data_IF_865164465726
#
_entry.id   IF_865164465726
#
_cell.length_a   1.000
_cell.length_b   1.000
_cell.length_c   1.000
_cell.angle_alpha   90.00
_cell.angle_beta   90.00
_cell.angle_gamma   90.00
#
_symmetry.space_group_name_H-M   'P 1'
#
loop_
_entity.id
_entity.type
_entity.pdbx_description
1 polymer ?
#
# COMPACT_ATOMS: atom_id res chain seq x y z
N UNK A 1 -17.88 -3.43 -5.44
CA UNK A 1 -19.55 -3.58 -5.47
C UNK A 1 -19.51 -4.70 -3.91
N UNK A 2 -20.37 -4.22 -3.20
CA UNK A 2 -20.85 -4.92 -1.63
C UNK A 2 -21.94 -4.86 -1.95
N UNK A 3 -22.50 -6.23 -1.30
CA UNK A 3 -23.91 -6.75 -1.26
C UNK A 3 -24.19 -5.81 0.25
N UNK A 4 -25.69 -5.41 0.46
CA UNK A 4 -26.01 -5.02 1.36
C UNK A 4 -25.97 -5.56 2.45
N UNK A 5 -27.01 -6.59 2.38
CA UNK A 5 -27.25 -7.85 3.56
C UNK A 5 -25.29 -8.36 4.08
N UNK A 6 -24.67 -7.99 3.25
CA UNK A 6 -22.89 -8.10 4.06
C UNK A 6 -22.47 -6.94 5.16
N UNK A 7 -23.13 -5.99 4.93
CA UNK A 7 -22.75 -5.06 5.19
C UNK A 7 -23.63 -4.35 6.47
N UNK A 8 -24.88 -5.00 6.46
CA UNK A 8 -25.61 -5.17 7.72
C UNK A 8 -25.46 -6.57 9.03
N UNK A 9 -24.36 -7.10 8.13
CA UNK A 9 -24.19 -8.30 9.44
C UNK A 9 -22.70 -8.05 10.39
N UNK A 10 -22.02 -6.45 9.51
CA UNK A 10 -21.22 -6.29 10.56
C UNK A 10 -21.41 -4.79 10.80
N UNK A 11 -22.61 -4.31 10.76
CA UNK A 11 -22.89 -2.84 11.41
C UNK A 11 -22.69 -3.10 12.67
N UNK A 12 -22.27 -1.63 13.42
CA UNK A 12 -22.23 -1.14 14.44
C UNK A 12 -23.30 0.09 14.86
N UNK A 13 -23.47 0.15 16.43
CA UNK A 13 -24.69 1.10 16.50
C UNK A 13 -23.85 1.75 17.39
N UNK A 14 -23.64 3.28 17.10
CA UNK A 14 -23.04 3.69 17.91
C UNK A 14 -23.42 5.44 18.13
N UNK A 15 -23.49 6.28 19.44
CA UNK A 15 -23.99 7.07 19.77
C UNK A 15 -23.22 8.15 19.30
N UNK A 16 -23.71 8.98 18.90
CA UNK A 16 -22.59 10.26 18.14
C UNK A 16 -23.20 11.47 18.62
N UNK A 17 -22.89 12.70 19.65
CA UNK A 17 -23.75 13.53 19.60
C UNK A 17 -25.48 13.59 20.02
N UNK A 18 -25.89 12.59 20.36
CA UNK A 18 -26.99 12.25 20.79
C UNK A 18 -27.82 11.62 19.82
N UNK A 19 -27.55 11.49 18.86
CA UNK A 19 -27.88 10.48 17.38
C UNK A 19 -27.50 9.02 17.76
N UNK A 20 -28.25 7.92 17.17
CA UNK A 20 -27.86 6.87 16.93
C UNK A 20 -27.32 6.76 15.25
N UNK A 21 -25.92 6.54 15.14
CA UNK A 21 -25.22 6.43 13.66
C UNK A 21 -25.06 4.74 13.76
N UNK A 22 -25.45 4.54 12.42
CA UNK A 22 -25.04 2.82 12.28
C UNK A 22 -23.89 3.09 11.22
N UNK A 23 -22.95 2.66 11.71
CA UNK A 23 -21.29 2.12 10.99
C UNK A 23 -21.05 1.21 10.37
N UNK A 24 -21.34 1.03 9.09
CA UNK A 24 -21.17 -0.01 8.35
C UNK A 24 -19.62 -0.28 8.20
N UNK A 25 -18.99 0.44 7.94
CA UNK A 25 -16.92 0.76 7.83
C UNK A 25 -16.15 1.17 8.90
N UNK A 26 -15.73 0.47 9.76
CA UNK A 26 -15.38 0.72 10.60
C UNK A 26 -13.93 1.88 10.91
N UNK A 27 -14.04 3.03 11.11
CA UNK A 27 -12.84 4.01 11.31
C UNK A 27 -11.69 3.68 12.20
N UNK A 28 -11.44 2.69 12.28
CA UNK A 28 -10.41 2.24 13.36
C UNK A 28 -8.65 2.28 12.75
N UNK A 29 -9.21 1.89 12.17
CA UNK A 29 -7.76 2.13 10.85
C UNK A 29 -7.89 2.78 10.00
N UNK A 30 -6.80 3.23 9.62
CA UNK A 30 -6.76 4.01 8.16
C UNK A 30 -7.23 3.56 6.45
N UNK A 31 -6.86 2.10 6.78
CA UNK A 31 -7.47 1.22 5.61
C UNK A 31 -8.68 0.44 6.18
N UNK A 32 -9.63 1.22 6.63
CA UNK A 32 -10.93 0.75 6.54
C UNK A 32 -11.76 -0.28 5.82
N UNK A 33 -10.87 -0.55 4.57
CA UNK A 33 -11.23 -1.03 3.61
C UNK A 33 -10.84 -2.47 3.40
N UNK A 34 -9.91 -2.58 4.43
CA UNK A 34 -8.88 -3.92 4.31
C UNK A 34 -9.48 -4.82 5.74
N UNK A 35 -9.84 -3.60 6.82
CA UNK A 35 -10.04 -4.32 8.15
C UNK A 35 -11.67 -4.70 7.94
N UNK A 36 -12.75 -3.79 7.40
CA UNK A 36 -13.85 -4.43 6.81
C UNK A 36 -13.96 -6.10 5.87
N UNK A 37 -12.53 -5.85 5.07
CA UNK A 37 -12.53 -7.14 4.26
C UNK A 37 -12.57 -8.26 5.44
N UNK A 38 -11.96 -8.13 6.27
CA UNK A 38 -11.39 -9.31 7.56
C UNK A 38 -12.93 -9.81 8.22
N UNK A 39 -13.65 -8.80 8.90
CA UNK A 39 -14.96 -8.95 9.13
C UNK A 39 -15.95 -9.51 8.53
N UNK A 40 -16.01 -9.53 6.95
CA UNK A 40 -16.71 -10.07 6.25
C UNK A 40 -16.15 -11.11 6.02
N UNK A 41 -15.19 -11.39 5.71
CA UNK A 41 -14.46 -12.88 5.94
C UNK A 41 -14.67 -13.69 6.83
N UNK A 42 -14.75 -13.43 7.93
CA UNK A 42 -14.94 -14.50 9.36
C UNK A 42 -16.90 -14.19 9.33
N UNK A 43 -17.33 -13.47 8.83
CA UNK A 43 -18.69 -13.60 8.08
C UNK A 43 -19.09 -14.83 6.89
N UNK A 44 -17.81 -14.93 6.67
CA UNK A 44 -18.19 -16.46 5.58
C UNK A 44 -18.11 -15.97 4.17
N UNK A 45 -18.12 -14.64 4.03
CA UNK A 45 -18.71 -13.34 2.67
C UNK A 45 -16.91 -14.14 1.57
N UNK A 46 -17.31 -14.03 0.83
CA UNK A 46 -16.15 -14.30 -0.78
C UNK A 46 -16.07 -13.14 -1.17
N UNK A 47 -14.33 -12.71 -1.55
CA UNK A 47 -14.37 -11.75 -2.44
C UNK A 47 -14.24 -12.64 -3.84
N UNK A 48 -14.87 -12.17 -4.99
CA UNK A 48 -14.40 -11.93 -6.34
C UNK A 48 -13.86 -10.82 -7.17
N UNK A 49 -12.43 -11.39 -7.58
CA UNK A 49 -11.70 -10.55 -8.30
C UNK A 49 -12.27 -10.84 -10.05
N UNK A 50 -12.45 -9.45 -10.86
CA UNK A 50 -12.90 -9.51 -12.06
C UNK A 50 -11.29 -9.02 -12.78
N UNK A 51 -10.62 -9.95 -13.44
CA UNK A 51 -9.29 -9.18 -14.01
C UNK A 51 -9.80 -8.09 -14.91
N UNK A 52 -10.44 -7.26 -15.40
CA UNK A 52 -10.85 -6.08 -16.57
C UNK A 52 -10.75 -5.03 -15.60
N UNK A 53 -10.25 -4.03 -16.52
CA UNK A 53 -10.39 -2.51 -15.66
C UNK A 53 -11.26 -1.87 -16.12
N UNK A 54 -12.27 -1.90 -14.57
CA UNK A 54 -13.62 -1.05 -14.91
C UNK A 54 -13.71 0.09 -14.88
N UNK A 55 -12.76 0.78 -13.83
CA UNK A 55 -12.51 2.22 -13.35
C UNK A 55 -11.10 2.56 -13.42
N UNK A 56 -11.09 4.46 -13.52
CA UNK A 56 -9.96 4.93 -13.51
C UNK A 56 -10.10 5.95 -12.61
N UNK A 57 -8.96 5.57 -12.12
CA UNK A 57 -8.50 7.14 -10.97
C UNK A 57 -7.64 7.84 -10.81
N UNK A 58 -7.35 9.62 -10.72
CA UNK A 58 -6.34 9.74 -10.43
C UNK A 58 -5.74 9.63 -9.14
N UNK A 59 -4.37 9.12 -9.94
CA UNK A 59 -2.65 8.80 -9.07
C UNK A 59 -2.62 9.81 -8.36
N UNK A 60 -1.75 9.66 -7.48
CA UNK A 60 -1.12 10.79 -7.27
C UNK A 60 -0.09 12.02 -8.18
N UNK A 61 -0.05 13.47 -8.26
CA UNK A 61 0.58 13.90 -9.15
C UNK A 61 2.02 14.29 -8.72
N UNK A 62 2.43 13.93 -7.97
CA UNK A 62 3.45 14.24 -6.97
C UNK A 62 4.35 13.05 -6.03
N UNK A 63 5.34 13.55 -5.41
CA UNK A 63 6.03 13.30 -4.06
C UNK A 63 4.97 13.43 -2.95
N UNK A 64 5.15 14.29 -2.87
CA UNK A 64 4.21 14.43 -1.31
C UNK A 64 2.62 13.78 -0.93
N UNK A 65 2.24 13.77 -2.35
CA UNK A 65 0.62 13.18 -2.40
C UNK A 65 0.65 11.78 -2.43
N UNK A 66 1.75 11.41 -3.08
CA UNK A 66 2.50 9.81 -3.10
C UNK A 66 2.52 9.42 -1.77
N UNK A 67 3.56 10.22 -0.88
CA UNK A 67 3.70 10.14 0.52
C UNK A 67 2.68 9.91 1.36
N UNK A 68 1.96 10.90 1.43
CA UNK A 68 0.46 10.98 2.06
C UNK A 68 -0.25 9.80 2.33
N UNK A 69 -0.35 9.48 1.23
CA UNK A 69 -1.29 8.05 0.59
C UNK A 69 0.00 6.25 1.39
N UNK A 70 0.93 6.37 0.90
CA UNK A 70 1.69 5.72 1.30
C UNK A 70 1.76 5.26 2.92
N UNK A 71 2.12 6.45 3.29
CA UNK A 71 2.05 6.67 4.79
C UNK A 71 0.62 6.08 5.25
N UNK A 72 -0.41 6.25 4.65
CA UNK A 72 -1.53 5.92 5.47
C UNK A 72 -2.11 4.57 5.16
N UNK A 73 -1.34 3.70 3.97
CA UNK A 73 -1.48 2.12 3.72
C UNK A 73 -0.28 1.46 4.68
N UNK A 74 0.77 2.52 5.20
CA UNK A 74 1.67 1.53 6.00
C UNK A 74 0.97 1.75 7.63
N UNK A 75 0.40 2.83 7.82
CA UNK A 75 -0.33 2.75 9.10
C UNK A 75 -1.12 2.15 9.55
N UNK A 76 -1.92 1.13 8.43
CA UNK A 76 -2.88 0.34 9.27
C UNK A 76 -2.48 -0.78 9.29
N UNK A 77 -1.78 -1.33 8.50
CA UNK A 77 -1.51 -2.79 8.47
C UNK A 77 -1.32 -3.39 10.01
N UNK A 78 -0.41 -3.27 10.70
CA UNK A 78 0.05 -3.78 11.91
C UNK A 78 -1.25 -3.79 12.99
N UNK A 79 -1.77 -2.65 12.58
CA UNK A 79 -2.94 -2.65 13.59
C UNK A 79 -4.24 -3.57 13.24
N UNK A 80 -4.53 -4.26 12.35
CA UNK A 80 -5.50 -5.52 11.58
C UNK A 80 -4.57 -6.76 12.16
N UNK A 81 -3.48 -6.98 12.29
CA UNK A 81 -2.56 -8.33 12.31
C UNK A 81 -3.49 -9.29 14.01
N UNK A 82 -4.20 -8.45 14.95
CA UNK A 82 -4.67 -9.34 15.79
C UNK A 82 -5.58 -9.85 15.33
N UNK A 83 -6.42 -9.16 14.27
CA UNK A 83 -7.83 -9.48 14.07
C UNK A 83 -7.85 -10.04 12.87
N UNK A 84 -7.07 -10.39 12.13
CA UNK A 84 -6.67 -11.35 11.03
C UNK A 84 -5.94 -12.55 12.02
N UNK A 85 -5.46 -12.33 13.23
CA UNK A 85 -4.99 -13.75 13.48
C UNK A 85 -6.40 -14.26 14.27
N UNK A 86 -7.05 -13.66 14.83
CA UNK A 86 -8.69 -14.41 15.41
C UNK A 86 -8.76 -15.00 14.12
N UNK A 87 -9.51 -14.31 13.34
CA UNK A 87 -9.88 -15.24 12.19
C UNK A 87 -9.37 -16.46 11.77
N UNK A 88 -8.12 -15.96 11.26
CA UNK A 88 -7.10 -17.26 10.96
C UNK A 88 -7.08 -18.33 11.78
N UNK A 89 -6.81 -18.44 13.31
CA UNK A 89 -7.51 -19.39 14.01
C UNK A 89 -8.78 -19.70 14.29
N UNK A 90 -9.62 -19.19 14.33
CA UNK A 90 -11.07 -18.99 14.81
C UNK A 90 -12.03 -19.84 13.47
N UNK A 91 -11.32 -19.91 12.11
CA UNK A 91 -11.89 -20.19 10.97
C UNK A 91 -11.48 -21.83 11.03
N UNK A 92 -11.41 -22.68 12.00
CA UNK A 92 -11.67 -24.22 11.81
C UNK A 92 -10.99 -24.99 11.00
N UNK A 93 -9.83 -25.21 10.74
CA UNK A 93 -8.76 -26.80 10.44
C UNK A 93 -9.38 -27.05 8.64
N UNK A 94 -10.43 -25.94 7.98
CA UNK A 94 -10.85 -26.80 6.76
C UNK A 94 -10.34 -26.25 5.72
N UNK A 95 -10.33 -24.71 5.14
CA UNK A 95 -10.21 -24.20 4.14
C UNK A 95 -9.15 -22.90 3.91
N UNK A 96 -8.79 -22.20 5.16
CA UNK A 96 -7.50 -21.27 4.63
C UNK A 96 -6.60 -21.86 4.53
N UNK A 97 -6.48 -21.97 3.19
CA UNK A 97 -4.69 -22.57 3.07
C UNK A 97 -3.88 -22.01 3.49
N UNK A 98 -3.06 -22.46 4.35
CA UNK A 98 -1.64 -22.36 4.59
C UNK A 98 -0.56 -20.65 3.44
N UNK A 99 -1.26 -21.18 2.36
CA UNK A 99 -0.69 -20.37 1.55
C UNK A 99 -1.63 -19.13 1.04
N UNK A 100 -2.72 -18.75 1.70
CA UNK A 100 -3.85 -17.69 2.02
C UNK A 100 -3.23 -17.04 3.54
N UNK A 101 -3.17 -17.54 4.68
CA UNK A 101 -3.14 -17.18 5.63
C UNK A 101 -1.13 -16.54 5.52
N UNK A 102 -0.06 -17.09 4.80
CA UNK A 102 1.03 -16.59 4.49
C UNK A 102 0.43 -15.18 3.82
N UNK A 103 0.09 -15.32 2.28
CA UNK A 103 -0.14 -14.33 1.60
C UNK A 103 -0.52 -12.69 2.76
N UNK A 104 -1.96 -12.81 2.97
CA UNK A 104 -2.80 -12.12 4.31
C UNK A 104 -1.82 -10.96 5.12
N UNK A 105 -0.75 -12.16 5.79
CA UNK A 105 0.37 -11.62 7.01
C UNK A 105 0.83 -10.96 6.10
N UNK A 106 1.59 -11.74 5.39
CA UNK A 106 2.79 -11.14 4.21
C UNK A 106 1.88 -9.43 3.57
N UNK A 107 0.84 -9.38 2.86
CA UNK A 107 0.50 -8.06 2.54
C UNK A 107 0.17 -6.87 3.75
N UNK A 108 0.14 -7.35 5.09
CA UNK A 108 -0.71 -6.51 6.27
C UNK A 108 1.34 -6.27 6.48
N UNK A 109 2.02 -7.06 6.62
CA UNK A 109 3.41 -6.80 7.68
C UNK A 109 4.55 -6.55 6.67
N UNK A 110 4.77 -6.85 5.54
CA UNK A 110 5.89 -6.22 4.62
C UNK A 110 5.52 -4.93 4.78
N UNK A 111 5.36 -4.20 4.52
CA UNK A 111 5.45 -2.62 4.64
C UNK A 111 6.50 -2.25 6.09
N UNK A 112 6.29 -3.25 7.09
CA UNK A 112 7.16 -3.27 8.26
C UNK A 112 8.20 -4.35 8.24
N UNK A 113 8.21 -5.13 7.77
CA UNK A 113 9.45 -6.14 8.54
C UNK A 113 10.40 -5.55 6.78
N UNK A 114 9.90 -5.59 5.78
CA UNK A 114 10.48 -5.49 4.65
C UNK A 114 11.57 -4.27 4.76
N UNK A 115 10.70 -3.16 4.95
CA UNK A 115 11.73 -1.84 5.06
C UNK A 115 12.43 -1.69 6.25
N UNK A 116 12.36 -2.40 7.77
CA UNK A 116 13.31 -2.62 8.45
C UNK A 116 14.45 -3.20 8.39
N UNK A 117 14.34 -4.38 7.58
CA UNK A 117 15.20 -5.76 7.55
C UNK A 117 16.65 -4.86 6.31
N UNK A 118 15.37 -4.35 5.37
CA UNK A 118 16.55 -4.06 3.92
C UNK A 118 17.45 -3.10 4.32
N UNK A 119 17.00 -1.94 5.93
CA UNK A 119 18.20 -0.87 6.23
C UNK A 119 18.99 -1.47 7.29
N UNK A 120 18.93 -2.71 7.87
CA UNK A 120 19.61 -3.17 8.50
C UNK A 120 20.79 -4.02 7.12
N UNK A 121 20.08 -4.64 6.58
CA UNK A 121 21.09 -5.63 5.41
C UNK A 121 21.66 -4.36 4.46
N UNK A 122 21.51 -3.45 4.70
CA UNK A 122 22.13 -2.53 3.79
C UNK A 122 22.98 -1.42 4.75
N UNK A 123 23.17 -1.43 6.07
CA UNK A 123 23.27 -0.44 6.82
C UNK A 123 24.40 -0.98 8.22
N UNK A 124 24.20 -2.66 8.17
CA UNK A 124 25.03 -3.15 8.70
C UNK A 124 26.33 -3.99 7.83
N UNK A 125 27.32 -4.04 8.69
CA UNK A 125 28.11 -4.49 7.98
C UNK A 125 28.06 -6.43 7.75
N UNK A 126 27.82 -7.35 7.03
CA UNK A 126 27.63 -8.61 7.20
C UNK A 126 29.17 -9.13 6.98
N UNK A 127 29.32 -10.01 7.99
CA UNK A 127 30.18 -10.98 7.57
C UNK A 127 30.24 -11.58 6.46
N UNK A 128 31.66 -11.81 5.82
CA UNK A 128 31.43 -12.50 4.29
C UNK A 128 30.81 -13.71 4.01
N UNK A 129 30.41 -14.54 5.35
CA UNK A 129 29.55 -15.72 5.48
C UNK A 129 28.33 -15.76 4.84
N UNK A 130 27.69 -14.56 5.43
CA UNK A 130 26.35 -14.09 5.33
C UNK A 130 25.95 -13.37 3.79
N UNK A 131 27.60 -12.55 3.30
CA UNK A 131 27.13 -11.62 2.09
C UNK A 131 27.42 -12.89 1.16
N UNK A 132 26.89 -13.51 0.63
CA UNK A 132 27.34 -14.65 0.11
C UNK A 132 26.61 -13.78 -1.41
N UNK A 133 26.78 -14.55 -2.55
CA UNK A 133 26.46 -14.12 -4.46
C UNK A 133 25.11 -14.91 -4.08
N UNK A 134 24.74 -15.89 -3.41
CA UNK A 134 23.81 -16.66 -3.11
C UNK A 134 22.36 -15.61 -2.64
N UNK A 135 22.83 -14.75 -1.80
CA UNK A 135 21.43 -13.56 -1.27
C UNK A 135 21.11 -12.94 -3.11
N UNK A 136 22.13 -11.86 -3.95
CA UNK A 136 20.89 -11.77 -4.83
C UNK A 136 20.62 -12.57 -5.81
N UNK A 137 21.36 -13.82 -5.98
CA UNK A 137 20.59 -14.48 -7.03
C UNK A 137 19.14 -16.18 -6.68
N UNK A 138 18.96 -15.69 -5.22
CA UNK A 138 17.34 -15.80 -4.76
C UNK A 138 16.49 -15.00 -4.68
N UNK A 139 16.66 -13.80 -5.11
CA UNK A 139 15.98 -12.76 -5.64
C UNK A 139 16.22 -12.43 -6.65
N UNK A 140 16.55 -13.00 -7.71
CA UNK A 140 16.20 -12.97 -9.28
C UNK A 140 14.75 -13.34 -9.66
N UNK A 141 14.70 -15.05 -9.15
CA UNK A 141 13.55 -15.62 -9.81
C UNK A 141 12.04 -14.26 -9.27
N UNK A 142 12.31 -13.70 -8.10
CA UNK A 142 10.75 -12.86 -7.70
C UNK A 142 10.89 -12.09 -8.75
N UNK A 143 11.88 -11.07 -9.14
CA UNK A 143 11.85 -10.18 -9.64
C UNK A 143 11.94 -10.24 -11.36
N UNK A 144 12.06 -11.73 -12.15
CA UNK A 144 11.81 -12.18 -13.02
C UNK A 144 10.38 -12.24 -13.22
N UNK A 145 9.78 -13.36 -12.29
CA UNK A 145 8.25 -13.10 -12.18
C UNK A 145 7.48 -11.68 -12.33
N UNK A 146 7.47 -11.03 -11.83
CA UNK A 146 7.26 -9.70 -11.43
C UNK A 146 7.54 -8.57 -12.64
N UNK A 147 9.16 -9.30 -13.26
CA UNK A 147 8.71 -8.32 -14.80
C UNK A 147 7.31 -8.73 -15.77
N UNK A 148 7.32 -10.20 -15.55
CA UNK A 148 6.50 -11.12 -16.02
C UNK A 148 5.06 -10.29 -16.14
N UNK A 149 4.77 -9.99 -14.81
CA UNK A 149 3.48 -10.01 -14.27
C UNK A 149 3.27 -8.64 -14.80
N UNK A 150 4.10 -7.39 -14.49
CA UNK A 150 4.33 -5.92 -15.40
C UNK A 150 3.75 -6.20 -16.61
N UNK A 151 4.49 -6.98 -17.69
CA UNK A 151 4.20 -7.40 -18.81
C UNK A 151 2.89 -7.79 -18.89
N UNK A 152 2.18 -8.65 -18.34
CA UNK A 152 0.82 -9.31 -18.75
C UNK A 152 -0.16 -7.77 -18.11
N UNK A 153 0.27 -7.23 -17.44
CA UNK A 153 -0.39 -5.87 -17.26
C UNK A 153 -0.22 -5.07 -18.38
N UNK A 154 -0.08 -4.72 -19.34
CA UNK A 154 1.04 -4.04 -20.31
C UNK A 154 1.62 -2.82 -20.17
N UNK A 155 2.84 -3.29 -19.17
CA UNK A 155 3.77 -2.38 -18.71
C UNK A 155 4.97 -2.52 -19.22
N UNK A 156 6.13 -2.26 -19.40
CA UNK A 156 7.58 -2.71 -19.80
C UNK A 156 8.35 -3.34 -18.72
N UNK A 157 8.82 -4.58 -19.25
CA UNK A 157 9.62 -5.39 -18.56
C UNK A 157 10.68 -5.06 -17.66
N UNK A 158 10.88 -3.60 -18.13
CA UNK A 158 11.90 -2.95 -17.45
C UNK A 158 11.90 -2.38 -16.30
N UNK A 159 10.09 -1.84 -16.48
CA UNK A 159 9.61 -1.08 -15.16
C UNK A 159 10.01 -1.28 -13.56
N UNK A 160 10.23 -2.85 -13.75
CA UNK A 160 10.89 -3.40 -12.81
C UNK A 160 11.83 -2.83 -11.92
N UNK A 161 12.41 -2.10 -12.39
CA UNK A 161 13.73 -1.43 -11.86
C UNK A 161 13.51 -0.17 -11.52
N UNK A 162 12.38 0.62 -12.08
CA UNK A 162 11.82 1.49 -11.68
C UNK A 162 10.87 1.37 -10.84
N UNK A 163 9.98 -0.08 -10.70
CA UNK A 163 9.29 0.00 -8.97
C UNK A 163 10.13 -0.58 -7.99
N UNK A 164 11.23 -1.22 -8.60
CA UNK A 164 12.21 -1.48 -7.34
C UNK A 164 13.22 0.18 -6.86
N UNK A 165 13.64 0.92 -7.58
CA UNK A 165 14.14 2.28 -6.95
C UNK A 165 12.62 3.26 -5.93
N UNK A 166 11.86 2.71 -6.63
CA UNK A 166 10.33 3.57 -6.02
C UNK A 166 10.25 3.38 -4.39
N UNK A 167 10.46 1.62 -4.16
CA UNK A 167 10.30 0.59 -3.59
C UNK A 167 11.65 1.12 -2.33
N UNK A 168 12.56 1.36 -2.90
CA UNK A 168 13.08 2.38 -2.16
C UNK A 168 13.37 3.76 -1.57
N UNK A 169 12.87 4.11 -2.19
CA UNK A 169 12.49 5.65 -2.05
C UNK A 169 11.30 5.81 -1.06
N UNK A 170 10.40 4.13 -0.93
CA UNK A 170 9.35 4.38 -0.20
C UNK A 170 9.85 3.75 1.51
N UNK A 171 10.97 3.61 1.44
CA UNK A 171 11.67 2.87 3.17
C UNK A 171 11.22 4.25 4.40
N UNK A 172 11.69 5.38 3.95
CA UNK A 172 11.25 6.43 5.49
C UNK A 172 9.77 6.65 5.81
N UNK A 173 9.18 7.01 4.06
CA UNK A 173 7.66 7.04 4.25
C UNK A 173 7.10 6.09 4.91
N UNK A 174 7.42 4.68 4.73
CA UNK A 174 6.57 3.52 5.36
C UNK A 174 7.06 2.86 6.89
N UNK A 175 8.82 3.77 7.23
CA UNK A 175 8.78 3.87 8.38
C UNK A 175 8.24 4.81 9.31
N UNK A 176 7.54 6.03 8.86
CA UNK A 176 6.68 6.65 8.97
C UNK A 176 5.44 6.43 9.57
N UNK A 177 4.91 5.79 8.69
CA UNK A 177 3.14 4.96 8.97
C UNK A 177 3.55 4.05 10.24
N UNK A 178 4.47 3.39 9.45
CA UNK A 178 4.64 2.25 10.62
C UNK A 178 4.80 2.53 12.35
N UNK A 179 5.32 3.67 12.51
CA UNK A 179 5.58 4.19 13.65
C UNK A 179 4.49 4.65 14.22
N UNK A 180 3.89 5.40 13.54
CA UNK A 180 2.43 5.87 13.83
C UNK A 180 1.07 4.61 14.04
N UNK A 181 1.56 3.83 13.50
CA UNK A 181 0.96 2.07 13.80
C UNK A 181 1.16 1.99 15.22
N UNK A 182 2.78 1.66 14.76
CA UNK A 182 2.91 1.32 16.88
C UNK A 182 2.70 2.14 18.12
N UNK A 183 2.42 3.60 17.42
CA UNK A 183 1.88 4.65 18.47
C UNK A 183 0.58 4.38 18.63
N UNK A 184 -0.03 4.26 17.52
CA UNK A 184 -1.68 3.70 18.09
C UNK A 184 -1.92 3.04 18.26
N UNK A 185 -1.31 1.60 18.24
CA UNK A 185 -1.55 0.58 18.99
C UNK A 185 -1.16 0.72 20.89
N UNK A 186 0.12 0.79 20.97
CA UNK A 186 0.42 1.29 22.33
C UNK A 186 -0.46 2.50 23.05
N UNK A 187 -0.88 4.13 22.18
CA UNK A 187 -1.90 4.59 23.39
C UNK A 187 -3.48 5.03 22.53
N UNK A 188 -4.12 3.73 21.76
CA UNK A 188 -5.43 3.67 21.14
C UNK A 188 -5.97 4.97 20.42
N UNK A 189 -5.26 6.25 20.63
CA UNK A 189 -5.35 6.89 19.90
C UNK A 189 -5.61 6.90 18.09
N UNK A 190 -6.44 7.96 18.22
CA UNK A 190 -6.79 7.80 16.53
C UNK A 190 -5.97 8.38 15.91
N UNK A 191 -5.08 7.79 14.63
CA UNK A 191 -4.15 8.87 13.64
C UNK A 191 -4.86 9.71 12.99
N UNK A 192 -4.79 11.54 13.10
CA UNK A 192 -5.09 11.62 12.24
C UNK A 192 -4.65 11.88 10.82
N UNK A 193 -5.33 11.53 9.86
CA UNK A 193 -5.02 11.30 8.61
C UNK A 193 -5.45 12.77 7.47
N UNK A 194 -4.76 13.61 6.98
CA UNK A 194 -5.24 14.24 5.62
C UNK A 194 -5.72 13.02 4.38
N UNK A 195 -6.81 13.74 3.77
CA UNK A 195 -6.54 12.90 2.24
C UNK A 195 -6.23 12.94 1.52
N UNK A 196 -5.70 12.63 0.48
CA UNK A 196 -4.82 12.38 -0.74
C UNK A 196 -5.38 13.65 -1.41
N UNK A 197 -4.49 14.71 -1.23
CA UNK A 197 -4.90 15.47 -2.57
C UNK A 197 -5.15 14.74 -4.04
N UNK A 198 -6.46 15.21 -4.50
CA UNK A 198 -6.52 15.29 -6.15
C UNK A 198 -6.52 15.95 -6.73
N UNK A 199 -6.16 17.45 -6.18
CA UNK A 199 -6.18 18.39 -6.83
C UNK A 199 -4.74 19.32 -7.86
N UNK A 200 -4.96 20.26 -8.82
CA UNK A 200 -4.06 20.29 -9.79
C UNK A 200 -2.50 20.83 -9.53
N UNK A 201 -3.07 21.51 -7.82
CA UNK A 201 -1.62 22.14 -7.47
C UNK A 201 -0.63 21.48 -6.88
N UNK A 202 0.76 21.47 -6.94
CA UNK A 202 1.55 20.92 -5.85
C UNK A 202 1.31 20.61 -4.67
N UNK A 203 1.72 19.22 -3.98
CA UNK A 203 1.85 18.86 -2.62
C UNK A 203 3.03 19.02 -2.37
N UNK A 204 3.31 19.82 -1.17
CA UNK A 204 4.43 19.78 -0.57
C UNK A 204 4.93 18.62 0.15
N UNK A 205 6.30 17.93 -0.17
CA UNK A 205 6.29 16.90 1.24
C UNK A 205 7.18 17.92 2.28
N UNK A 206 6.53 17.15 3.28
CA UNK A 206 7.31 17.04 4.69
C UNK A 206 8.85 17.24 4.98
N UNK A 207 9.75 18.44 4.98
CA UNK A 207 10.98 18.45 5.02
C UNK A 207 11.88 16.86 5.32
N UNK A 208 11.41 16.66 6.81
CA UNK A 208 11.91 15.57 7.47
C UNK A 208 11.96 14.13 6.67
N UNK A 209 10.80 13.93 5.50
CA UNK A 209 11.10 12.66 5.06
C UNK A 209 12.18 13.34 3.92
N UNK A 210 12.16 14.28 3.35
CA UNK A 210 13.04 15.17 2.30
C UNK A 210 14.94 14.35 2.80
N UNK A 211 14.79 15.08 3.97
CA UNK A 211 15.84 14.68 5.02
C UNK A 211 16.14 13.39 4.83
N UNK A 212 15.44 12.67 5.34
CA UNK A 212 15.80 11.13 5.36
C UNK A 212 15.75 10.54 4.33
N UNK A 213 15.32 10.61 2.91
CA UNK A 213 15.94 10.41 1.99
C UNK A 213 17.25 10.55 1.57
N UNK A 214 17.63 11.52 1.84
CA UNK A 214 19.38 12.27 1.76
C UNK A 214 19.97 11.36 2.57
N UNK A 215 19.52 11.43 3.96
CA UNK A 215 20.45 10.62 4.69
C UNK A 215 20.24 9.23 4.89
N UNK A 216 19.49 8.33 3.89
CA UNK A 216 19.45 6.98 3.47
C UNK A 216 20.31 7.04 2.27
N UNK A 217 20.47 8.05 1.32
CA UNK A 217 21.63 7.80 0.56
C UNK A 217 23.02 8.25 0.93
N UNK A 218 23.00 9.48 1.91
CA UNK A 218 24.48 9.31 1.91
C UNK A 218 24.92 8.33 3.07
N UNK A 219 24.07 7.42 3.78
CA UNK A 219 24.07 6.24 4.76
C UNK A 219 24.63 5.15 3.56
N UNK A 220 23.91 4.56 2.56
CA UNK A 220 24.46 3.65 2.00
C UNK A 220 25.56 3.89 1.21
N UNK A 221 25.75 5.30 0.47
CA UNK A 221 26.78 5.56 -0.21
C UNK A 221 27.97 5.71 0.44
N UNK A 222 28.31 5.87 1.87
CA UNK A 222 29.28 5.73 2.51
C UNK A 222 29.42 4.73 2.95
N UNK A 223 28.46 3.65 3.46
CA UNK A 223 28.85 2.40 3.77
C UNK A 223 29.69 1.36 2.77
N UNK A 224 29.33 1.75 1.38
CA UNK A 224 29.38 1.08 0.52
C UNK A 224 31.17 1.69 0.26
N UNK A 225 31.50 2.91 0.52
CA UNK A 225 33.32 3.10 -0.18
C UNK A 225 33.68 2.60 1.37
N UNK A 226 33.26 2.28 2.51
CA UNK A 226 33.76 2.10 3.72
C UNK A 226 34.37 0.18 2.93
N UNK A 227 32.93 -0.67 2.76
CA UNK A 227 32.67 -1.74 2.33
C UNK A 227 34.34 -2.10 1.81
N UNK A 228 34.17 -1.19 0.32
CA UNK A 228 35.20 -1.43 -0.62
C UNK A 228 36.41 -1.20 -0.31
N UNK A 229 36.67 -0.10 0.62
CA UNK A 229 37.85 0.03 1.05
C UNK A 229 38.34 -1.17 2.14
N UNK A 230 37.55 -1.86 2.40
CA UNK A 230 38.12 -3.21 3.26
C UNK A 230 38.24 -4.11 2.68
N UNK A 231 37.57 -4.29 1.63
CA UNK A 231 38.22 -5.44 0.85
C UNK A 231 36.40 -6.45 -0.11
N UNK A 232 35.84 -6.03 0.67
CA UNK A 232 34.19 -6.69 0.46
C UNK A 232 33.72 -5.92 -0.67
N UNK A 233 34.26 -6.42 -1.90
CA UNK A 233 33.93 -6.24 -3.05
C UNK A 233 32.13 -5.90 -3.29
N UNK A 234 31.72 -7.59 -3.10
CA UNK A 234 30.12 -7.41 -3.15
C UNK A 234 29.77 -6.80 -2.32
N UNK A 235 29.89 -6.56 -1.06
CA UNK A 235 29.09 -5.69 -0.24
C UNK A 235 29.11 -4.12 -0.93
N UNK A 236 30.10 -3.86 -1.02
CA UNK A 236 30.47 -2.47 -1.30
C UNK A 236 29.62 -2.14 -3.07
N UNK A 237 29.91 -3.45 -3.67
CA UNK A 237 28.93 -3.04 -5.10
C UNK A 237 27.43 -3.16 -4.64
N UNK A 238 27.12 -4.06 -4.34
CA UNK A 238 25.61 -4.35 -4.22
C UNK A 238 25.05 -2.92 -3.18
N UNK A 239 25.67 -2.29 -2.00
CA UNK A 239 25.19 -1.04 -1.73
C UNK A 239 25.19 -0.09 -2.39
N UNK A 240 26.22 0.31 -3.41
CA UNK A 240 26.85 1.02 -4.36
C UNK A 240 25.49 1.34 -5.52
N UNK A 241 24.97 -0.25 -5.70
CA UNK A 241 23.97 -0.42 -6.75
C UNK A 241 23.08 0.54 -5.98
N UNK A 242 22.60 -0.09 -4.41
CA UNK A 242 21.27 0.24 -4.11
C UNK A 242 21.22 1.71 -3.97
N UNK A 243 22.19 2.46 -3.48
CA UNK A 243 22.60 4.04 -3.54
C UNK A 243 22.16 4.96 -5.45
N UNK A 244 22.80 3.67 -5.88
CA UNK A 244 22.48 4.45 -7.26
C UNK A 244 21.02 4.15 -7.67
N UNK A 245 20.20 3.73 -7.28
CA UNK A 245 18.33 3.38 -7.42
C UNK A 245 18.13 4.23 -6.60
N UNK A 246 18.30 4.41 -5.74
CA UNK A 246 17.76 5.64 -4.59
C UNK A 246 17.87 7.21 -5.07
N UNK A 247 19.33 7.34 -5.50
CA UNK A 247 19.53 8.61 -6.51
C UNK A 247 18.60 8.38 -7.71
N UNK A 248 18.51 8.05 -8.15
CA UNK A 248 17.55 7.73 -9.32
C UNK A 248 16.01 7.84 -9.31
N UNK A 249 15.76 7.71 -8.19
CA UNK A 249 14.53 7.50 -7.54
C UNK A 249 14.50 9.35 -7.05
N UNK A 250 14.75 9.85 -6.26
CA UNK A 250 15.43 11.06 -5.88
C UNK A 250 15.13 11.67 -7.11
N UNK A 251 15.94 11.51 -8.03
CA UNK A 251 15.82 12.42 -9.30
C UNK A 251 14.67 12.58 -10.35
N UNK A 252 14.02 11.15 -10.01
CA UNK A 252 12.81 11.22 -11.12
C UNK A 252 12.11 11.18 -10.12
N UNK A 253 11.57 10.75 -9.66
CA UNK A 253 10.13 10.88 -8.73
C UNK A 253 9.67 11.76 -7.67
N UNK A 254 10.86 12.33 -7.03
CA UNK A 254 10.83 13.90 -6.11
C UNK A 254 11.28 14.86 -6.78
N UNK A 255 11.90 14.92 -7.81
CA UNK A 255 12.95 16.42 -8.33
C UNK A 255 14.20 17.12 -7.65
N UNK A 256 14.81 17.37 -7.99
CA UNK A 256 16.00 18.43 -7.51
C UNK A 256 15.21 19.63 -6.76
N UNK A 257 14.92 20.46 -7.65
CA UNK A 257 13.90 21.49 -7.66
C UNK A 257 12.90 21.67 -6.50
N UNK A 258 12.22 20.52 -6.36
CA UNK A 258 11.04 20.30 -5.71
C UNK A 258 11.70 19.93 -4.24
N UNK A 259 12.68 19.29 -4.11
CA UNK A 259 13.07 18.74 -3.25
C UNK A 259 13.76 19.80 -2.11
N UNK A 260 14.55 20.68 -3.41
CA UNK A 260 15.17 22.04 -2.17
C UNK A 260 13.85 22.78 -2.09
N UNK A 261 13.18 23.14 -2.61
CA UNK A 261 11.52 24.02 -2.56
C UNK A 261 10.87 23.74 -0.91
N UNK A 262 11.21 22.08 -1.14
CA UNK A 262 10.35 21.33 0.54
C UNK A 262 11.07 21.91 1.69
N UNK A 263 12.45 21.55 1.26
CA UNK A 263 13.67 21.98 2.24
C UNK A 263 13.62 23.73 3.14
N UNK A 264 13.23 24.36 2.14
CA UNK A 264 12.79 25.89 2.50
C UNK A 264 12.76 26.33 3.77
N UNK A 265 11.70 25.82 4.10
CA UNK A 265 10.79 26.43 5.20
C UNK A 265 11.68 25.58 6.54
N UNK A 266 12.24 24.93 7.04
CA UNK A 266 13.32 24.29 7.42
C UNK A 266 14.69 24.93 7.49
N UNK A 267 15.35 25.47 6.52
CA UNK A 267 16.82 26.18 6.75
C UNK A 267 16.11 27.81 6.85
N UNK A 268 15.06 28.19 6.88
CA UNK A 268 14.25 29.71 7.25
C UNK A 268 14.49 29.27 8.87
N UNK A 269 13.92 28.28 9.59
CA UNK A 269 13.66 28.67 10.75
C UNK A 269 14.98 28.26 11.31
N UNK A 270 16.06 27.06 10.78
CA UNK A 270 17.35 27.02 11.27
C UNK A 270 17.65 28.38 11.03
N UNK A 271 17.91 28.89 10.38
CA UNK A 271 18.45 30.60 10.25
C UNK A 271 18.16 31.16 10.99
N UNK A 272 16.95 31.43 11.21
CA UNK A 272 16.43 32.15 12.79
C UNK A 272 16.65 31.74 13.88
N UNK A 273 16.99 30.52 14.41
CA UNK A 273 16.98 29.57 15.35
C UNK A 273 19.02 29.99 15.68
N UNK A 274 19.84 29.85 14.33
CA UNK A 274 21.27 30.19 15.08
C UNK A 274 21.75 31.28 15.55
N UNK A 275 20.64 32.30 15.14
CA UNK A 275 20.91 34.23 16.10
C UNK A 275 20.93 34.02 17.60
N UNK A 276 20.07 32.37 18.53
CA UNK A 276 20.27 32.33 19.56
C UNK A 276 21.13 31.19 20.45
N UNK A 277 21.91 30.53 19.69
CA UNK A 277 22.75 29.29 19.87
C UNK A 277 24.45 29.70 19.90
N UNK A 278 24.99 30.95 20.64
CA UNK A 278 26.60 30.53 21.00
C UNK A 278 26.52 29.67 22.34
N UNK A 279 26.36 28.84 22.39
CA UNK A 279 26.64 27.70 23.48
C UNK A 279 26.33 26.19 23.28
N UNK A 280 27.50 25.42 23.07
CA UNK A 280 27.45 23.73 23.63
C UNK A 280 29.08 23.45 22.39
N UNK A 281 30.03 24.28 22.51
CA UNK A 281 31.06 23.53 21.88
C UNK A 281 31.63 21.90 22.15
N UNK A 282 31.44 21.19 22.45
CA UNK A 282 31.47 20.47 23.21
C UNK A 282 31.20 19.02 23.26
N UNK A 283 29.91 19.25 22.47
CA UNK A 283 29.24 17.73 21.82
C UNK A 283 29.78 16.92 20.59
N UNK A 284 30.63 17.68 19.89
CA UNK A 284 31.18 17.51 18.28
C UNK A 284 31.26 15.93 17.86
N UNK A 285 31.74 15.30 19.15
CA UNK A 285 32.41 14.08 18.42
C UNK A 285 31.61 13.04 18.52
N UNK A 286 30.58 12.80 19.48
CA UNK A 286 29.63 11.55 19.53
C UNK A 286 28.46 11.49 19.46
N UNK A 287 27.69 12.91 19.28
CA UNK A 287 26.06 13.33 19.52
C UNK A 287 25.56 13.05 17.78
N UNK A 288 26.41 13.45 17.08
CA UNK A 288 26.38 13.19 15.07
C UNK A 288 26.07 12.36 14.85
N UNK A 289 26.88 11.22 15.29
CA UNK A 289 26.84 9.65 14.83
C UNK A 289 24.97 9.26 15.49
N UNK A 290 25.12 9.91 17.09
CA UNK A 290 23.93 9.42 17.58
C UNK A 290 22.33 9.85 17.04
N UNK A 291 22.51 11.28 16.70
CA UNK A 291 21.44 11.92 16.22
C UNK A 291 20.95 11.76 14.92
N UNK A 292 21.93 11.11 13.99
CA UNK A 292 21.95 10.79 12.56
C UNK A 292 21.20 9.23 12.73
N UNK A 293 21.87 8.32 13.71
CA UNK A 293 21.36 7.01 13.74
C UNK A 293 19.87 7.18 14.35
N UNK A 294 19.51 8.15 15.31
CA UNK A 294 18.44 8.39 16.27
C UNK A 294 17.48 9.21 14.60
N UNK A 295 18.06 10.54 14.09
CA UNK A 295 16.66 10.31 13.35
C UNK A 295 17.05 9.72 12.22
N UNK A 296 17.69 8.84 11.27
CA UNK A 296 17.19 7.25 10.46
C UNK A 296 16.92 6.39 11.36
N UNK A 297 16.37 6.21 12.64
CA UNK A 297 15.76 4.88 13.09
C UNK A 297 14.66 5.90 13.71
N UNK A 298 14.44 7.08 13.71
CA UNK A 298 13.41 7.48 13.84
C UNK A 298 12.33 8.82 13.29
N UNK A 299 12.48 9.25 12.76
CA UNK A 299 12.04 10.30 11.96
C UNK A 299 10.86 11.48 13.48
N UNK A 300 11.88 12.26 13.87
CA UNK A 300 11.21 13.17 14.70
C UNK A 300 9.94 13.29 14.43
N UNK A 301 9.09 12.83 15.27
CA UNK A 301 7.13 13.33 15.34
C UNK A 301 7.00 14.75 14.98
N UNK A 302 7.31 15.11 14.12
CA UNK A 302 7.04 17.06 13.85
C UNK A 302 5.65 16.85 14.69
N UNK A 303 5.91 17.62 15.62
CA UNK A 303 4.90 18.36 16.65
C UNK A 303 3.87 18.69 15.70
N UNK A 304 2.79 18.98 16.31
CA UNK A 304 1.12 18.88 15.15
C UNK A 304 1.45 20.47 15.10
N UNK A 305 1.71 21.10 13.61
CA UNK A 305 1.13 21.71 13.20
C UNK A 305 -0.44 21.57 13.13
N UNK A 306 -1.40 22.44 14.05
CA UNK A 306 -2.35 23.09 13.90
C UNK A 306 -2.95 22.82 12.19
N UNK A 307 -3.37 22.25 11.92
CA UNK A 307 -3.91 22.47 10.59
C UNK A 307 -5.43 22.66 10.92
N UNK A 308 -5.43 24.01 10.79
CA UNK A 308 -6.21 25.05 10.57
C UNK A 308 -7.34 24.65 9.21
N UNK A 309 -8.71 23.92 9.70
CA UNK A 309 -10.08 23.21 9.51
C UNK A 309 -10.23 24.53 8.62
N UNK A 310 -10.00 24.90 7.17
CA UNK A 310 -10.68 25.48 6.08
C UNK A 310 -11.56 24.79 5.47
N UNK A 311 -12.89 25.52 5.52
CA UNK A 311 -14.38 25.10 5.61
C UNK A 311 -14.95 24.76 3.83
N UNK A 312 -13.91 24.49 2.60
CA UNK A 312 -14.27 24.94 1.57
C UNK A 312 -14.10 22.97 1.21
N UNK A 313 -13.75 22.14 2.22
CA UNK A 313 -13.52 20.71 1.20
C UNK A 313 -15.34 19.96 0.88
N UNK A 314 -15.78 20.88 0.57
CA UNK A 314 -17.41 20.42 -0.50
C UNK A 314 -16.92 19.52 -1.63
N UNK A 315 -17.33 18.02 -1.65
CA UNK A 315 -17.07 17.68 -2.97
C UNK A 315 -17.50 18.17 -4.14
N UNK A 316 -16.91 19.37 -5.20
CA UNK A 316 -17.45 19.48 -6.54
C UNK A 316 -16.54 18.55 -7.47
N UNK A 317 -17.44 17.35 -7.55
CA UNK A 317 -17.67 16.33 -8.63
C UNK A 317 -16.19 16.78 -10.08
N UNK A 318 -15.40 15.77 -9.94
CA UNK A 318 -14.86 15.69 -11.06
C UNK A 318 -15.57 15.61 -12.54
N UNK A 319 -14.40 15.65 -13.66
CA UNK A 319 -15.01 16.27 -14.97
C UNK A 319 -15.29 14.68 -15.61
N UNK A 320 -16.65 14.47 -16.17
CA UNK A 320 -17.15 13.70 -16.84
C UNK A 320 -16.60 13.60 -18.11
N UNK A 321 -16.41 12.15 -19.17
CA UNK A 321 -15.95 11.84 -20.27
C UNK A 321 -16.91 13.25 -21.42
N UNK A 322 -16.13 13.65 -22.18
CA UNK A 322 -17.08 14.50 -23.26
C UNK A 322 -18.98 14.25 -23.40
N UNK A 323 -19.50 14.33 -23.52
CA UNK A 323 -21.12 13.83 -23.92
C UNK A 323 -22.15 12.94 -22.59
N UNK A 324 -21.50 12.62 -21.62
CA UNK A 324 -21.96 11.93 -20.77
C UNK A 324 -22.29 12.36 -19.27
N UNK A 325 -24.15 12.94 -18.61
CA UNK A 325 -24.50 13.33 -17.63
C UNK A 325 -24.54 12.16 -16.88
N UNK A 326 -24.49 12.58 -15.68
CA UNK A 326 -24.36 12.03 -14.71
C UNK A 326 -25.94 11.01 -14.31
N UNK A 327 -26.80 11.69 -14.99
CA UNK A 327 -28.33 10.76 -14.98
C UNK A 327 -28.17 9.95 -15.94
N UNK A 328 -27.63 10.21 -16.93
CA UNK A 328 -27.47 8.60 -18.00
C UNK A 328 -26.65 7.42 -17.39
N UNK A 329 -25.77 8.22 -16.26
CA UNK A 329 -24.36 6.83 -15.68
C UNK A 329 -25.83 6.04 -14.72
N UNK A 330 -26.24 7.04 -13.64
CA UNK A 330 -26.86 6.07 -12.69
C UNK A 330 -28.00 5.67 -13.58
N UNK A 331 -28.36 6.31 -14.98
CA UNK A 331 -30.12 5.15 -15.46
C UNK A 331 -29.30 3.74 -15.99
N UNK A 332 -27.91 3.80 -16.41
CA UNK A 332 -27.24 2.65 -16.75
C UNK A 332 -27.28 1.51 -15.66
N UNK A 333 -27.25 2.09 -14.63
CA UNK A 333 -26.90 1.75 -13.47
C UNK A 333 -27.88 0.83 -12.88
N UNK A 334 -28.97 1.67 -13.26
CA UNK A 334 -30.54 0.96 -12.59
C UNK A 334 -31.43 -0.15 -13.48
N UNK A 335 -30.62 0.77 -15.01
CA UNK A 335 -31.29 -0.65 -16.05
C UNK A 335 -30.94 -1.83 -15.97
N UNK A 336 -29.23 -2.54 -15.93
CA UNK A 336 -28.98 -3.98 -15.40
C UNK A 336 -29.25 -4.55 -14.59
N UNK A 337 -29.99 -3.67 -13.33
CA UNK A 337 -30.66 -4.37 -12.13
C UNK A 337 -31.87 -4.81 -12.66
N UNK A 338 -32.51 -4.67 -14.23
CA UNK A 338 -34.28 -4.87 -13.86
C UNK A 338 -34.38 -6.17 -15.02
N UNK A 339 -33.17 -6.16 -15.46
CA UNK A 339 -33.17 -7.76 -15.95
C UNK A 339 -32.81 -8.65 -15.23
N UNK A 340 -32.42 -8.55 -14.10
CA UNK A 340 -32.16 -9.74 -13.22
C UNK A 340 -32.96 -10.31 -12.03
N UNK A 341 -34.17 -9.77 -12.64
CA UNK A 341 -35.06 -10.00 -12.20
C UNK A 341 -35.95 -10.80 -12.72
N UNK A 342 -35.90 -12.15 -12.75
CA UNK A 342 -36.92 -12.75 -13.60
C UNK A 342 -37.02 -14.35 -12.65
N UNK A 343 -37.58 -14.98 -11.91
CA UNK A 343 -37.16 -16.73 -11.95
C UNK A 343 -38.65 -17.13 -13.10
N UNK A 344 -38.21 -17.77 -13.89
CA UNK A 344 -39.57 -19.45 -14.46
C UNK A 344 -38.49 -20.01 -15.46
N UNK A 345 -38.41 -21.12 -15.23
CA UNK A 345 -38.49 -22.09 -16.62
C UNK A 345 -39.53 -22.45 -16.56
N UNK A 346 -39.95 -22.84 -18.83
CA UNK A 346 -40.04 -24.13 -19.04
C UNK A 346 -39.34 -23.74 -20.50
N UNK A 347 -38.98 -24.74 -21.17
CA UNK A 347 -38.05 -25.33 -22.28
C UNK A 347 -38.90 -24.76 -23.25
N UNK A 348 -37.89 -24.58 -24.45
CA UNK A 348 -38.55 -24.88 -25.96
C UNK A 348 -36.89 -24.50 -26.93
N UNK A 349 -36.84 -25.10 -27.99
CA UNK A 349 -35.76 -24.76 -28.55
C UNK A 349 -36.41 -23.76 -29.65
N UNK A 350 -34.84 -22.45 -29.77
CA UNK A 350 -34.86 -21.86 -30.92
C UNK A 350 -33.80 -21.22 -30.87
N UNK A 351 -32.24 -21.53 -32.15
CA UNK A 351 -31.80 -20.21 -32.69
C UNK A 351 -32.06 -19.30 -32.27
N UNK A 352 -31.15 -18.12 -32.14
CA UNK A 352 -30.29 -17.19 -32.95
C UNK A 352 -29.38 -16.97 -32.40
N UNK A 353 -28.31 -16.76 -33.17
CA UNK A 353 -26.80 -15.86 -33.24
C UNK A 353 -26.53 -14.24 -33.15
N UNK A 354 -25.60 -14.16 -32.19
CA UNK A 354 -24.90 -13.03 -32.43
C UNK A 354 -25.28 -11.84 -32.40
N UNK A 355 -24.52 -10.71 -31.70
CA UNK A 355 -23.63 -9.57 -31.67
C UNK A 355 -24.35 -8.19 -31.13
N UNK A 356 -23.66 -7.98 -29.57
CA UNK A 356 -23.43 -6.70 -29.03
C UNK A 356 -22.45 -7.34 -27.64
N UNK A 357 -21.78 -6.19 -26.96
CA UNK A 357 -21.02 -6.18 -26.07
C UNK A 357 -21.31 -6.65 -24.69
N UNK A 358 -21.18 -7.52 -23.94
CA UNK A 358 -21.68 -7.62 -22.21
C UNK A 358 -20.52 -6.77 -21.47
N UNK A 359 -21.12 -6.11 -20.99
CA UNK A 359 -20.25 -5.39 -19.80
C UNK A 359 -20.76 -6.62 -18.84
N UNK A 360 -19.72 -6.70 -17.83
CA UNK A 360 -20.59 -6.97 -16.18
C UNK A 360 -19.54 -6.67 -15.50
N UNK A 361 -20.16 -6.64 -14.19
CA UNK A 361 -19.20 -6.45 -13.01
C UNK A 361 -19.26 -7.53 -12.08
N UNK A 362 -18.90 -7.10 -10.86
CA UNK A 362 -17.71 -7.56 -9.46
C UNK A 362 -19.03 -7.99 -8.33
N UNK A 363 -19.36 -9.39 -8.30
CA UNK A 363 -20.16 -10.14 -7.21
C UNK A 363 -19.34 -10.77 -5.97
N UNK A 364 -19.63 -10.72 -4.52
CA UNK A 364 -19.06 -11.24 -3.55
C UNK A 364 -20.27 -12.49 -3.58
N UNK A 365 -20.16 -13.33 -3.76
CA UNK A 365 -20.91 -14.62 -2.84
C UNK A 365 -20.88 -14.57 -1.49
N UNK A 366 -22.00 -15.81 -1.19
CA UNK A 366 -21.85 -16.29 -0.10
C UNK A 366 -21.97 -17.83 -0.09
N UNK A 367 -21.00 -18.61 0.02
CA UNK A 367 -21.08 -20.07 0.29
C UNK A 367 -22.08 -20.69 0.63
N UNK A 368 -23.28 -21.28 0.30
CA UNK A 368 -24.33 -22.08 0.84
C UNK A 368 -23.23 -23.31 1.00
N UNK A 369 -23.27 -24.20 2.54
CA UNK A 369 -22.94 -24.96 2.96
C UNK A 369 -23.85 -26.02 2.21
N UNK A 370 -23.34 -26.44 1.42
CA UNK A 370 -24.45 -27.87 0.57
C UNK A 370 -24.01 -29.16 1.87
N UNK A 371 -25.45 -29.27 2.94
CA UNK A 371 -25.04 -30.55 3.56
C UNK A 371 -24.78 -31.99 2.42
N UNK A 372 -24.18 -32.65 2.63
CA UNK A 372 -24.07 -34.48 2.76
C UNK A 372 -25.04 -34.94 1.65
N UNK A 373 -24.06 -35.53 0.46
CA UNK A 373 -25.12 -36.66 -0.35
C UNK A 373 -23.72 -37.55 -0.56
N UNK A 374 -23.47 -38.35 -0.25
CA UNK A 374 -22.30 -39.58 -0.24
C UNK A 374 -21.89 -39.65 -1.53
N UNK A 375 -21.20 -41.20 -1.95
CA UNK A 375 -19.62 -40.76 -2.57
C UNK A 375 -20.30 -41.32 -4.14
N UNK A 376 -19.74 -40.91 -5.11
CA UNK A 376 -19.65 -41.30 -7.02
C UNK A 376 -18.81 -41.01 -7.74
N UNK A 377 -18.03 -42.03 -7.96
CA UNK A 377 -16.88 -42.15 -9.13
C UNK A 377 -16.30 -40.85 -9.38
N UNK A 378 -14.67 -40.86 -9.30
CA UNK A 378 -13.51 -40.12 -10.04
C UNK A 378 -13.91 -40.66 -11.57
N UNK A 379 -14.38 -39.45 -12.50
CA UNK A 379 -13.34 -39.63 -13.99
C UNK A 379 -12.16 -38.50 -14.24
N UNK A 380 -11.21 -39.25 -14.04
CA UNK A 380 -10.00 -38.63 -14.86
C UNK A 380 -10.43 -38.41 -16.64
N UNK A 381 -10.73 -37.66 -16.73
CA UNK A 381 -10.41 -37.19 -18.27
C UNK A 381 -10.59 -35.77 -18.66
N UNK A 382 -9.61 -35.18 -19.60
CA UNK A 382 -9.80 -34.14 -20.28
C UNK A 382 -8.76 -32.94 -19.51
N UNK A 383 -7.37 -33.27 -19.31
CA UNK A 383 -6.29 -32.44 -19.26
C UNK A 383 -5.60 -32.58 -20.92
N UNK A 384 -5.76 -31.79 -21.86
CA UNK A 384 -4.90 -32.03 -23.46
C UNK A 384 -6.09 -30.57 -24.25
N UNK A 385 -5.74 -29.34 -24.22
CA UNK A 385 -5.55 -28.84 -25.27
C UNK A 385 -6.31 -27.43 -25.61
N UNK A 386 -5.20 -26.58 -25.53
CA UNK A 386 -5.26 -25.07 -25.73
C UNK A 386 -4.06 -24.27 -25.57
N UNK A 387 -3.30 -24.85 -26.20
CA UNK A 387 -1.48 -24.14 -26.68
C UNK A 387 -2.00 -24.09 -28.01
N UNK A 388 -2.53 -22.47 -28.82
CA UNK A 388 -2.45 -22.08 -29.83
C UNK A 388 -3.32 -20.98 -29.94
N UNK A 389 -2.92 -19.63 -29.88
CA UNK A 389 -2.98 -18.47 -30.87
C UNK A 389 -2.83 -17.02 -29.65
#
# INVERSE_FOLDING_TARGET
MIRKGALEEIVEVRQERGFEVRVFIHDRTVIEDTESTVDLRRRGWQLYNYPERMAFSATPSDFGALLIQRCRWANGGLLIVPKLWRFLWTSGAGRARVSEALLRLHYLTSLAAANVALRFLLGLAFDGRLASVWLPITAAPYYLLYAVDLRSMGYRWRDVLRVYALNLLLIPVNLGGVLRSVRQACTGRRSTFGRTPKVVGRTAAPAGYVLAEAGLLGWWTFGALMELEAGHRLNGLFALANAAFLLYALVRFVGLREACEDLRPLVAQTAHGLGTLRLAFVWRRFVPPLIVVLALLFPAAATGADLAITLDDLPSHGSLPPGITRLALADQIVEVRTEDRSPTRPNSASSWSTGSPRATGWVITRSATLTSIGPGRMDFSLMSSAMSR
#
